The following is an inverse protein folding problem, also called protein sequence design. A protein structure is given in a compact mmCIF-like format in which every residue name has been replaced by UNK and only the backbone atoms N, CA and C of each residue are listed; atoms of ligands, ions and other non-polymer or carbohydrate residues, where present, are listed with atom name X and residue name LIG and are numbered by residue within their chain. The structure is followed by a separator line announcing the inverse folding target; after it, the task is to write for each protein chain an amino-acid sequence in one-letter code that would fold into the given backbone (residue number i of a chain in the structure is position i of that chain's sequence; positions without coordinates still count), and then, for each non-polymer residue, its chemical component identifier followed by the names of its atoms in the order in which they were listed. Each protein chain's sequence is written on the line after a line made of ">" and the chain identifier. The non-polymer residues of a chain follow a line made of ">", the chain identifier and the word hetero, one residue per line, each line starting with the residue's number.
data_IF_296819628494
#
_entry.id   IF_296819628494
#
_cell.length_a   1.000
_cell.length_b   1.000
_cell.length_c   1.000
_cell.angle_alpha   90.00
_cell.angle_beta   90.00
_cell.angle_gamma   90.00
#
_symmetry.space_group_name_H-M   'P 1'
#
loop_
_entity.id
_entity.type
_entity.pdbx_description
1 polymer ?
#
# COMPACT_ATOMS: atom_id res chain seq x y z
N UNK A 1 1.18 2.87 0.62
CA UNK A 1 -0.22 2.59 0.00
C UNK A 1 -0.04 2.28 -1.51
N UNK A 2 0.82 2.93 -2.67
CA UNK A 2 1.73 2.71 -3.62
C UNK A 2 2.57 1.52 -3.85
N UNK A 3 3.41 1.11 -3.10
CA UNK A 3 4.39 0.38 -3.26
C UNK A 3 4.05 -1.29 -2.63
N UNK A 4 3.62 -1.41 -1.50
CA UNK A 4 3.51 -1.82 -0.38
C UNK A 4 1.99 -1.97 -0.11
N UNK A 5 1.26 -1.90 -0.77
CA UNK A 5 -0.26 -1.64 -0.31
C UNK A 5 -0.76 -1.45 1.34
N UNK A 6 -0.35 -0.94 1.24
CA UNK A 6 -0.19 -0.80 2.97
C UNK A 6 -1.98 0.15 3.39
N UNK A 7 -2.58 0.07 4.06
CA UNK A 7 -3.86 0.99 4.63
C UNK A 7 -2.92 2.00 5.05
N UNK A 8 -3.83 3.24 5.70
CA UNK A 8 -3.31 4.03 5.93
C UNK A 8 -2.53 4.30 7.46
N UNK A 9 -3.49 3.23 8.20
CA UNK A 9 -3.12 3.33 10.04
C UNK A 9 -2.18 2.12 9.78
N UNK A 10 -2.10 1.42 8.88
CA UNK A 10 -0.63 0.68 9.16
C UNK A 10 0.53 1.17 8.59
N UNK A 11 0.31 2.32 7.76
CA UNK A 11 1.77 3.20 7.42
C UNK A 11 2.15 3.75 9.35
N UNK A 12 0.91 4.38 9.24
CA UNK A 12 1.38 5.19 10.76
C UNK A 12 1.40 4.56 12.01
N UNK A 13 1.58 3.45 11.77
CA UNK A 13 2.17 2.47 13.04
C UNK A 13 3.37 2.12 13.27
N UNK A 14 4.27 2.14 11.64
CA UNK A 14 5.82 2.08 11.76
C UNK A 14 6.30 2.79 12.40
N UNK A 15 6.85 2.26 13.19
CA UNK A 15 8.17 2.72 14.67
C UNK A 15 8.99 2.58 14.18
N UNK A 16 10.07 3.34 14.58
CA UNK A 16 11.92 2.89 14.63
C UNK A 16 12.47 1.77 14.31
N UNK A 17 11.74 0.83 15.94
CA UNK A 17 12.28 -0.56 15.46
C UNK A 17 11.55 -1.55 14.57
N UNK A 18 10.40 -1.30 14.15
CA UNK A 18 9.63 -2.29 13.23
C UNK A 18 10.69 -1.63 11.52
N UNK A 19 10.74 0.21 11.51
CA UNK A 19 11.74 0.20 10.11
C UNK A 19 13.19 -0.54 10.26
N UNK A 20 13.37 -0.13 11.04
CA UNK A 20 15.10 -1.10 11.89
C UNK A 20 15.37 -2.23 11.17
N UNK A 21 14.27 -3.20 11.54
CA UNK A 21 13.88 -4.46 11.11
C UNK A 21 13.45 -4.44 10.11
N UNK A 22 12.86 -3.84 8.99
CA UNK A 22 12.34 -4.24 7.64
C UNK A 22 13.69 -3.52 6.59
N UNK A 23 14.67 -2.93 7.22
CA UNK A 23 16.11 -2.57 6.34
C UNK A 23 16.54 -3.75 6.64
N UNK A 24 16.85 -4.50 7.48
CA UNK A 24 17.54 -5.43 7.78
C UNK A 24 17.03 -7.16 7.31
N UNK A 25 15.83 -7.28 7.25
CA UNK A 25 14.94 -7.94 6.76
C UNK A 25 14.77 -8.31 5.10
N UNK A 26 14.88 -7.06 5.11
CA UNK A 26 14.15 -6.61 3.21
C UNK A 26 12.82 -6.88 3.12
N UNK A 27 12.15 -7.05 4.26
CA UNK A 27 10.70 -7.10 4.47
C UNK A 27 10.25 -6.52 5.76
N UNK A 28 8.74 -5.61 5.41
CA UNK A 28 8.01 -5.23 6.96
C UNK A 28 7.16 -6.15 6.88
N UNK A 29 6.97 -6.54 8.23
CA UNK A 29 6.07 -7.17 9.25
C UNK A 29 4.91 -5.98 9.62
N UNK A 30 3.82 -6.62 9.45
CA UNK A 30 2.59 -5.38 9.83
C UNK A 30 1.17 -6.10 10.08
N UNK A 31 1.10 -5.67 11.71
CA UNK A 31 -0.31 -6.67 11.77
C UNK A 31 -1.19 -5.86 11.60
N UNK A 32 -2.04 -6.76 11.14
CA UNK A 32 -3.48 -5.99 10.17
C UNK A 32 -4.63 -5.61 10.91
N UNK A 33 -5.57 -5.23 10.29
CA UNK A 33 -7.01 -5.51 10.84
C UNK A 33 -7.41 -7.15 11.70
N UNK A 34 -7.70 -7.35 12.58
CA UNK A 34 -8.29 -8.71 13.39
C UNK A 34 -7.16 -9.35 13.86
N UNK A 35 -5.87 -8.70 14.08
CA UNK A 35 -4.62 -9.32 14.34
C UNK A 35 -3.79 -10.28 13.08
N UNK A 36 -4.36 -10.28 12.32
CA UNK A 36 -3.60 -10.72 10.95
C UNK A 36 -2.47 -10.26 11.24
N UNK A 37 -1.16 -11.25 10.75
CA UNK A 37 0.12 -10.65 10.90
C UNK A 37 0.60 -11.11 9.27
N UNK A 38 1.21 -10.17 8.38
CA UNK A 38 1.97 -10.52 7.46
C UNK A 38 3.10 -9.86 7.03
N UNK A 39 3.75 -10.73 6.16
CA UNK A 39 5.54 -10.27 5.58
C UNK A 39 5.00 -9.25 4.20
N UNK A 40 5.42 -8.91 4.28
CA UNK A 40 5.80 -8.15 3.34
C UNK A 40 7.11 -7.74 2.17
N UNK A 41 7.46 -8.06 1.15
CA UNK A 41 9.47 -7.50 0.37
C UNK A 41 9.03 -6.07 0.63
N UNK A 42 10.27 -5.31 0.90
CA UNK A 42 10.29 -4.13 1.43
C UNK A 42 10.63 -3.55 -0.48
N UNK A 43 10.23 -3.01 -0.71
CA UNK A 43 10.57 -2.19 -1.55
C UNK A 43 11.76 -1.31 -2.13
N UNK A 44 12.40 -1.56 -2.54
CA UNK A 44 13.81 -0.98 -2.93
C UNK A 44 14.01 0.99 -2.65
N UNK A 45 13.07 1.32 -3.34
CA UNK A 45 12.67 2.36 -3.33
C UNK A 45 12.65 3.47 -2.12
N UNK A 46 12.04 2.89 -1.23
CA UNK A 46 11.17 2.82 0.47
C UNK A 46 12.57 2.55 1.42
N UNK A 47 13.61 2.14 0.82
CA UNK A 47 14.93 2.32 2.02
C UNK A 47 16.20 3.26 2.15
N UNK A 48 16.02 4.20 1.22
CA UNK A 48 16.71 5.15 2.17
C UNK A 48 15.64 6.08 2.42
N UNK A 49 14.13 6.10 1.96
CA UNK A 49 13.03 6.99 2.95
C UNK A 49 13.24 6.56 4.29
N UNK A 50 13.15 4.89 4.51
CA UNK A 50 13.75 4.29 5.88
C UNK A 50 14.21 5.26 6.67
N UNK A 51 15.72 4.76 5.89
CA UNK A 51 17.08 5.59 6.90
C UNK A 51 16.80 6.64 6.81
N UNK A 52 16.66 7.35 6.10
CA UNK A 52 16.21 9.22 5.90
C UNK A 52 15.07 9.85 7.55
N UNK A 53 14.35 8.98 7.49
CA UNK A 53 13.67 9.22 8.98
C UNK A 53 13.79 8.21 10.14
N UNK A 54 14.27 7.16 10.11
CA UNK A 54 14.80 6.65 11.16
C UNK A 54 15.81 7.52 12.03
N UNK A 55 17.30 7.97 11.08
CA UNK A 55 18.11 9.45 11.60
C UNK A 55 17.34 10.32 12.46
N UNK A 56 16.54 10.92 11.82
CA UNK A 56 15.56 12.14 12.51
C UNK A 56 14.33 11.85 13.43
N UNK A 57 14.44 10.30 13.58
CA UNK A 57 12.91 9.74 14.43
C UNK A 57 13.63 10.08 15.57
N UNK A 58 13.15 9.90 16.39
CA UNK A 58 13.29 9.51 18.64
C UNK A 58 13.15 8.30 18.35
N UNK A 59 13.71 7.11 19.44
CA UNK A 59 14.15 5.89 19.63
C UNK A 59 12.21 5.41 20.09
N UNK A 60 11.46 4.49 19.21
CA UNK A 60 10.26 3.77 19.74
C UNK A 60 9.04 5.04 19.16
N UNK A 61 10.00 6.56 18.71
CA UNK A 61 8.72 7.23 17.46
C UNK A 61 8.23 6.44 16.15
N UNK A 62 7.43 7.02 15.68
CA UNK A 62 6.73 6.68 14.63
C UNK A 62 7.11 7.11 13.56
N UNK A 63 7.57 6.79 12.28
CA UNK A 63 8.67 7.45 11.37
C UNK A 63 7.80 8.83 10.20
N UNK A 64 6.15 8.09 10.67
CA UNK A 64 5.47 9.10 9.26
C UNK A 64 4.54 10.30 10.11
N UNK A 65 4.82 10.28 11.76
CA UNK A 65 3.95 10.87 12.47
C UNK A 65 5.00 12.15 13.54
N UNK A 66 4.54 13.35 13.09
CA UNK A 66 5.55 13.88 13.63
C UNK A 66 5.77 14.16 15.52
N UNK A 67 6.86 14.98 15.68
CA UNK A 67 6.44 14.68 17.32
C UNK A 67 5.68 15.68 17.70
N UNK A 68 4.82 15.18 18.83
CA UNK A 68 3.91 15.93 19.38
C UNK A 68 2.40 15.83 18.99
N UNK A 69 2.44 15.10 17.80
CA UNK A 69 1.08 15.10 16.73
C UNK A 69 0.46 13.84 17.01
N UNK A 70 -0.75 13.95 17.31
CA UNK A 70 -1.33 13.23 17.30
C UNK A 70 -1.51 12.17 16.10
N UNK A 71 -1.13 10.85 16.13
CA UNK A 71 -1.63 9.90 14.46
C UNK A 71 -2.89 10.31 13.95
N UNK A 72 -4.20 10.24 14.46
CA UNK A 72 -5.35 10.92 14.03
C UNK A 72 -4.99 12.02 12.97
N UNK A 73 -4.38 12.82 13.65
CA UNK A 73 -4.12 14.23 13.56
C UNK A 73 -3.06 14.44 11.99
N UNK A 74 -2.12 14.07 11.85
CA UNK A 74 -1.50 12.86 10.95
C UNK A 74 -2.07 12.68 9.69
N UNK A 75 -2.94 11.81 10.24
CA UNK A 75 -3.64 10.69 9.26
C UNK A 75 -4.37 11.82 8.10
N UNK A 76 -5.26 12.49 8.95
CA UNK A 76 -5.62 13.83 8.20
C UNK A 76 -5.33 14.76 7.79
N UNK A 77 -4.00 15.43 7.79
CA UNK A 77 -3.54 15.88 7.12
C UNK A 77 -2.91 15.40 5.73
N UNK A 78 -2.28 14.01 6.01
CA UNK A 78 -2.15 13.28 4.60
C UNK A 78 -3.06 13.27 3.77
N UNK A 79 -4.40 12.81 4.40
CA UNK A 79 -5.67 12.77 3.62
C UNK A 79 -6.23 13.92 3.30
N UNK A 80 -6.07 15.62 3.47
CA UNK A 80 -6.08 16.62 3.29
C UNK A 80 -5.09 17.13 2.43
N UNK A 81 -4.13 16.94 2.23
CA UNK A 81 -2.62 17.01 1.50
C UNK A 81 -3.23 16.06 0.34
N UNK A 82 -3.64 15.04 0.12
CA UNK A 82 -3.50 14.05 -0.91
C UNK A 82 -5.00 14.55 -1.88
N UNK A 83 -6.61 15.19 -1.08
CA UNK A 83 -7.57 15.89 -1.97
C UNK A 83 -7.14 17.27 -2.53
N UNK A 84 -5.65 17.60 -1.95
CA UNK A 84 -5.32 19.53 -2.42
C UNK A 84 -4.54 19.03 -3.69
N UNK A 85 -4.01 18.15 -3.61
CA UNK A 85 -3.54 17.80 -4.91
C UNK A 85 -3.21 16.87 -5.98
N UNK A 86 -4.88 16.48 -5.54
CA UNK A 86 -5.52 15.58 -6.74
C UNK A 86 -5.45 16.04 -8.15
N UNK A 87 -6.21 17.55 -8.30
CA UNK A 87 -6.08 18.18 -9.63
C UNK A 87 -4.44 17.63 -10.56
N UNK A 88 -3.29 18.10 -9.55
CA UNK A 88 -1.72 17.75 -10.21
C UNK A 88 -1.39 16.47 -11.18
N UNK A 89 -2.20 15.27 -10.00
CA UNK A 89 -1.56 14.01 -9.78
C UNK A 89 -2.66 12.40 -10.16
N UNK A 90 -4.04 13.09 -10.32
CA UNK A 90 -4.62 12.24 -10.85
C UNK A 90 -4.88 12.17 -12.59
N UNK A 91 -4.73 11.24 -13.29
CA UNK A 91 -5.41 11.51 -14.43
C UNK A 91 -6.33 11.85 -15.09
N UNK A 92 -6.69 12.86 -16.03
CA UNK A 92 -7.67 13.40 -16.87
C UNK A 92 -8.85 12.99 -16.55
N UNK A 93 -8.68 12.09 -17.04
CA UNK A 93 -10.32 10.98 -17.66
C UNK A 93 -10.52 10.18 -16.39
N UNK A 94 -9.93 9.87 -15.38
CA UNK A 94 -10.23 8.93 -13.95
C UNK A 94 -11.42 9.56 -13.78
N UNK A 95 -12.39 8.24 -13.47
CA UNK A 95 -13.81 8.22 -12.96
C UNK A 95 -14.14 8.18 -11.31
N UNK A 96 -12.79 8.73 -10.93
CA UNK A 96 -12.66 7.88 -9.67
C UNK A 96 -11.49 8.78 -8.62
N UNK A 97 -12.00 9.89 -7.65
CA UNK A 97 -11.12 10.23 -7.52
C UNK A 97 -9.45 9.80 -6.44
N UNK A 98 -8.55 10.43 -6.88
CA UNK A 98 -7.06 9.66 -6.20
C UNK A 98 -7.61 9.81 -4.56
N UNK A 99 -7.36 8.85 -4.11
CA UNK A 99 -7.38 8.64 -2.70
C UNK A 99 -6.51 7.45 -1.90
N UNK A 100 -5.75 7.74 -0.61
CA UNK A 100 -4.90 6.83 0.19
C UNK A 100 -5.24 5.51 -0.67
N UNK A 101 -6.59 5.16 -0.34
CA UNK A 101 -7.04 3.94 -0.47
C UNK A 101 -7.10 3.58 -2.13
N UNK A 102 -7.22 4.62 -2.62
CA UNK A 102 -7.08 4.09 -4.35
C UNK A 102 -5.48 3.86 -4.56
N UNK A 103 -3.99 4.51 -4.06
CA UNK A 103 -3.18 4.16 -3.71
C UNK A 103 -2.91 2.59 -3.62
N UNK A 104 -3.56 2.15 -2.77
CA UNK A 104 -3.81 0.47 -2.04
C UNK A 104 -4.14 -0.18 -3.60
N UNK A 105 -5.17 -0.19 -4.20
CA UNK A 105 -5.52 -0.64 -5.58
C UNK A 105 -5.07 -0.65 -6.60
N UNK A 106 -4.77 0.39 -6.64
CA UNK A 106 -3.32 0.45 -7.88
C UNK A 106 -2.36 -0.38 -7.34
N UNK A 107 -1.74 -0.60 -6.88
CA UNK A 107 -0.36 -2.18 -5.84
C UNK A 107 -0.67 -2.86 -6.31
N UNK A 108 -2.43 -3.11 -5.60
CA UNK A 108 -2.57 -4.71 -5.83
C UNK A 108 -2.96 -5.19 -7.68
N UNK A 109 -3.81 -3.97 -8.34
CA UNK A 109 -3.27 -4.10 -9.82
C UNK A 109 -2.12 -4.50 -10.74
N UNK A 110 -1.20 -3.61 -9.82
CA UNK A 110 0.21 -4.05 -10.06
C UNK A 110 0.84 -5.17 -10.14
N UNK A 111 1.07 -5.52 -8.67
CA UNK A 111 1.15 -7.15 -8.13
C UNK A 111 0.02 -8.11 -8.98
N UNK A 112 -1.10 -7.99 -9.42
CA UNK A 112 -1.71 -9.04 -10.18
C UNK A 112 -0.86 -9.31 -11.60
N UNK A 113 -0.89 -8.15 -12.02
CA UNK A 113 -0.03 -8.42 -13.78
C UNK A 113 1.28 -8.36 -13.36
N UNK A 114 2.31 -8.61 -12.36
CA UNK A 114 3.00 -9.10 -12.33
C UNK A 114 3.23 -10.13 -12.33
N UNK A 115 2.74 -10.84 -11.38
CA UNK A 115 2.09 -12.46 -11.46
C UNK A 115 1.61 -12.70 -12.36
N UNK A 116 0.80 -12.37 -13.49
CA UNK A 116 0.54 -12.52 -14.46
C UNK A 116 1.39 -12.82 -15.65
N UNK A 117 2.24 -11.71 -15.89
CA UNK A 117 3.23 -11.87 -16.80
C UNK A 117 4.24 -13.09 -16.64
N UNK A 118 4.43 -13.00 -14.81
CA UNK A 118 5.68 -14.04 -14.45
C UNK A 118 4.96 -15.81 -15.17
N UNK A 119 3.47 -15.69 -15.59
CA UNK A 119 3.44 -17.13 -15.88
C UNK A 119 2.41 -17.77 -15.05
N UNK A 120 1.95 -16.68 -13.99
CA UNK A 120 0.88 -17.56 -13.11
C UNK A 120 -0.49 -17.51 -13.38
N UNK A 121 -1.23 -18.94 -12.60
CA UNK A 121 -2.48 -18.87 -12.84
C UNK A 121 -2.99 -17.59 -12.22
N UNK A 122 -4.41 -17.50 -12.98
CA UNK A 122 -5.44 -16.44 -12.42
C UNK A 122 -5.69 -16.49 -11.16
N UNK A 123 -5.44 -17.73 -10.95
CA UNK A 123 -5.63 -18.36 -9.33
C UNK A 123 -4.96 -17.71 -8.55
N UNK A 124 -3.63 -18.36 -8.90
CA UNK A 124 -2.13 -17.84 -8.00
C UNK A 124 -1.80 -16.30 -7.94
N UNK A 125 -2.04 -15.60 -8.53
CA UNK A 125 -1.84 -13.79 -8.92
C UNK A 125 -2.85 -13.36 -7.58
N UNK A 126 -4.79 -13.76 -7.81
CA UNK A 126 -5.44 -13.15 -7.12
C UNK A 126 -4.94 -14.02 -5.64
N UNK A 127 -4.43 -14.89 -5.45
CA UNK A 127 -3.74 -15.17 -3.66
C UNK A 127 -2.50 -14.33 -3.43
N UNK A 128 -1.80 -14.40 -4.34
CA UNK A 128 -0.68 -13.11 -3.80
C UNK A 128 -1.18 -12.09 -3.79
N UNK A 129 -1.98 -11.68 -4.37
CA UNK A 129 -2.81 -9.82 -4.10
C UNK A 129 -3.32 -10.30 -3.11
N UNK A 130 -4.83 -11.17 -2.34
CA UNK A 130 -4.91 -11.16 -0.70
C UNK A 130 -3.94 -11.55 -0.17
N UNK A 131 -2.56 -12.04 -0.48
CA UNK A 131 -1.72 -12.13 1.09
C UNK A 131 -1.27 -11.45 1.01
N UNK A 132 -0.59 -10.60 0.14
CA UNK A 132 -0.28 -8.68 0.10
C UNK A 132 -0.87 -7.90 0.92
N UNK A 133 -2.76 -7.71 0.41
CA UNK A 133 -3.09 -6.78 1.27
C UNK A 133 -3.31 -7.29 2.65
N UNK A 134 -3.71 -8.74 3.16
CA UNK A 134 -3.77 -9.32 4.25
C UNK A 134 -5.77 -9.23 4.16
N UNK A 135 -6.13 -9.90 3.01
CA UNK A 135 -7.53 -10.31 2.95
C UNK A 135 -7.68 -11.63 3.29
N UNK A 136 -8.33 -12.16 4.42
CA UNK A 136 -8.47 -13.22 4.52
C UNK A 136 -9.53 -14.09 3.94
N UNK A 137 -10.69 -13.17 2.52
CA UNK A 137 -11.30 -14.11 1.44
C UNK A 137 -10.40 -13.62 0.34
N UNK A 138 -10.74 -14.59 -0.96
CA UNK A 138 -10.56 -14.30 -1.89
C UNK A 138 -11.69 -13.15 -2.71
N UNK A 139 -12.84 -13.25 -1.85
CA UNK A 139 -13.92 -12.13 -2.44
C UNK A 139 -13.83 -11.17 -2.46
N UNK A 140 -12.90 -10.76 -1.56
CA UNK A 140 -12.42 -9.17 -1.18
C UNK A 140 -11.64 -8.52 -2.26
N UNK A 141 -10.80 -9.76 -2.96
CA UNK A 141 -9.71 -9.46 -3.78
C UNK A 141 -10.16 -9.33 -5.55
N UNK A 142 -10.99 -10.25 -5.20
CA UNK A 142 -12.02 -9.57 -6.67
C UNK A 142 -12.82 -8.20 -6.89
N UNK A 143 -13.28 -8.05 -5.63
CA UNK A 143 -13.68 -6.71 -5.59
C UNK A 143 -12.46 -5.30 -5.92
N UNK A 144 -11.03 -5.62 -5.95
CA UNK A 144 -9.92 -4.75 -6.21
C UNK A 144 -9.69 -5.13 -7.29
N UNK A 145 -9.57 -6.21 -8.29
CA UNK A 145 -9.79 -6.26 -9.81
C UNK A 145 -10.96 -6.05 -10.39
N UNK A 146 -11.44 -6.47 -10.21
CA UNK A 146 -13.00 -6.09 -11.16
C UNK A 146 -12.95 -5.15 -12.01
N UNK A 147 -12.61 -3.66 -11.43
CA UNK A 147 -12.69 -2.75 -12.39
C UNK A 147 -11.56 -2.86 -13.61
N UNK A 148 -10.71 -3.82 -13.84
CA UNK A 148 -10.01 -4.28 -15.35
C UNK A 148 -10.80 -5.39 -16.13
N UNK A 149 -11.09 -6.08 -15.66
CA UNK A 149 -12.09 -7.12 -16.31
C UNK A 149 -13.00 -6.11 -17.60
N UNK A 150 -13.73 -5.30 -17.35
CA UNK A 150 -14.66 -4.51 -18.10
C UNK A 150 -13.81 -3.60 -18.91
N UNK A 151 -12.39 -3.58 -18.94
CA UNK A 151 -11.36 -2.98 -19.89
C UNK A 151 -10.77 -3.55 -20.99
N UNK A 152 -10.62 -5.15 -20.85
CA UNK A 152 -10.72 -5.86 -21.83
C UNK A 152 -11.46 -6.09 -22.43
N UNK A 153 -13.03 -6.43 -22.25
CA UNK A 153 -13.61 -6.80 -23.37
C UNK A 153 -13.98 -5.59 -24.59
N UNK A 154 -13.30 -5.05 -24.26
CA UNK A 154 -13.62 -3.66 -25.79
C UNK A 154 -13.12 -3.84 -26.90
N UNK A 155 -11.59 -4.54 -26.82
CA UNK A 155 -10.28 -4.48 -28.25
C UNK A 155 -10.52 -5.35 -28.52
N UNK A 156 -11.98 -6.27 -29.13
CA UNK A 156 -11.47 -7.51 -29.71
C UNK A 156 -12.63 -7.04 -30.83
N UNK A 157 -12.70 -5.85 -32.02
CA UNK A 157 -13.45 -5.80 -32.89
C UNK A 157 -12.79 -5.12 -34.12
#
# INVERSE_FOLDING_TARGET
>A
GWYEGLRIHECFRIDTATAAQALREQAITIKGKGGLVRTIPLHPILEPRFRHHLEQTPRGGKLFVPDGVPTHQAIKALQAFIYLHRPYAQEPDSTRPMTFHGLRHTCAARWYDAHIQAGDSLYAARKAVAELLGHGRDDVTKIYLASRSAGQEGGAR
#
